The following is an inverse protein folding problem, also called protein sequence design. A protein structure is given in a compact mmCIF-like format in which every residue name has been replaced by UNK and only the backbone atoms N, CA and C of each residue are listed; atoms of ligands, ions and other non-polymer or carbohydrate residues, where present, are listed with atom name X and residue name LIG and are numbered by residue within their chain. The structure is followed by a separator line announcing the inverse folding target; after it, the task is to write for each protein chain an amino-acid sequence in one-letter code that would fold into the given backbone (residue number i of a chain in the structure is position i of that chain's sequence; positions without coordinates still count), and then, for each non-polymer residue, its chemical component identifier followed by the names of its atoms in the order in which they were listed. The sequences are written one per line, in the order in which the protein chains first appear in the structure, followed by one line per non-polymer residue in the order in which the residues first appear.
data_IF_901677335965
#
_entry.id   IF_901677335965
#
_cell.length_a   1.000
_cell.length_b   1.000
_cell.length_c   1.000
_cell.angle_alpha   90.00
_cell.angle_beta   90.00
_cell.angle_gamma   90.00
#
_symmetry.space_group_name_H-M   'P 1'
#
loop_
_entity.id
_entity.type
_entity.pdbx_description
1 polymer ?
#
# COMPACT_ATOMS: atom_id res chain seq x y z
N UNK A 1 -48.74 -30.94 38.75
CA UNK A 1 -48.04 -31.54 37.71
C UNK A 1 -48.60 -33.13 37.57
N UNK A 2 -47.99 -33.39 36.02
CA UNK A 2 -48.73 -34.97 36.09
C UNK A 2 -47.56 -35.62 34.83
N UNK A 3 -47.07 -36.83 35.12
CA UNK A 3 -46.53 -37.76 34.73
C UNK A 3 -47.05 -38.58 34.07
N UNK A 4 -47.54 -38.80 33.04
CA UNK A 4 -48.68 -39.48 32.64
C UNK A 4 -47.61 -40.65 31.93
N UNK A 5 -46.92 -40.68 31.24
CA UNK A 5 -45.49 -41.58 30.44
C UNK A 5 -44.95 -42.52 31.71
N UNK A 6 -44.47 -43.93 31.25
CA UNK A 6 -43.66 -44.75 31.95
C UNK A 6 -42.62 -44.04 31.93
N UNK A 7 -41.34 -44.23 33.52
CA UNK A 7 -40.36 -43.46 33.94
C UNK A 7 -40.87 -42.00 33.53
N UNK A 8 -41.66 -41.42 33.46
CA UNK A 8 -41.58 -39.36 33.49
C UNK A 8 -41.38 -39.31 34.39
N UNK A 9 -41.06 -37.98 34.63
CA UNK A 9 -41.14 -36.76 35.51
C UNK A 9 -41.65 -35.39 35.40
N UNK A 10 -42.84 -35.38 36.11
CA UNK A 10 -43.02 -34.02 35.98
C UNK A 10 -42.77 -33.50 37.39
N UNK A 11 -42.34 -31.98 37.46
CA UNK A 11 -42.25 -31.20 38.80
C UNK A 11 -42.68 -30.02 38.15
N UNK A 12 -43.64 -28.89 39.29
CA UNK A 12 -44.11 -27.74 38.77
C UNK A 12 -45.77 -28.09 38.43
N UNK A 13 -46.45 -26.31 39.08
CA UNK A 13 -47.24 -26.15 38.72
C UNK A 13 -47.89 -26.25 36.90
N UNK A 14 -48.75 -27.11 37.02
CA UNK A 14 -49.18 -27.59 35.37
C UNK A 14 -48.29 -27.96 34.68
N UNK A 15 -46.70 -28.73 35.18
CA UNK A 15 -45.56 -29.40 34.58
C UNK A 15 -46.32 -30.62 33.79
N UNK A 16 -46.08 -30.98 32.62
CA UNK A 16 -46.77 -32.22 31.80
C UNK A 16 -45.66 -32.79 31.32
N UNK A 17 -45.59 -34.16 31.36
CA UNK A 17 -44.70 -35.23 31.10
C UNK A 17 -45.65 -35.95 30.37
N UNK A 18 -46.18 -36.38 28.74
CA UNK A 18 -47.18 -36.77 28.71
C UNK A 18 -46.67 -38.51 28.06
N UNK A 19 -45.44 -38.57 27.22
CA UNK A 19 -45.01 -39.60 26.74
C UNK A 19 -43.81 -40.72 27.81
N UNK A 20 -43.69 -41.85 27.04
CA UNK A 20 -42.79 -42.93 28.34
C UNK A 20 -40.82 -42.03 28.08
N UNK A 21 -40.26 -41.95 29.65
CA UNK A 21 -39.48 -41.16 29.30
C UNK A 21 -39.33 -39.99 29.72
N UNK A 22 -40.27 -39.02 29.69
CA UNK A 22 -40.69 -37.42 29.06
C UNK A 22 -40.21 -37.03 30.31
N UNK A 23 -39.27 -35.46 30.87
CA UNK A 23 -39.25 -35.43 31.70
C UNK A 23 -39.38 -33.36 31.77
N UNK A 24 -40.58 -33.34 32.53
CA UNK A 24 -41.04 -31.85 32.96
C UNK A 24 -40.83 -31.27 33.45
N UNK A 25 -39.67 -29.83 34.12
CA UNK A 25 -39.27 -29.56 35.39
C UNK A 25 -39.46 -28.10 35.06
N UNK A 26 -40.73 -27.37 36.22
CA UNK A 26 -41.14 -26.15 35.76
C UNK A 26 -42.74 -25.95 35.84
N UNK A 27 -43.15 -24.55 36.24
CA UNK A 27 -44.22 -24.17 36.12
C UNK A 27 -44.93 -24.07 34.82
N UNK A 28 -45.79 -24.80 34.31
CA UNK A 28 -46.14 -24.92 33.34
C UNK A 28 -45.07 -25.85 31.32
N UNK A 29 -43.92 -26.27 32.57
CA UNK A 29 -42.77 -27.28 31.60
C UNK A 29 -44.30 -28.35 30.67
N UNK A 30 -43.88 -28.25 29.56
CA UNK A 30 -44.72 -29.31 28.35
C UNK A 30 -43.51 -30.38 27.71
N UNK A 31 -43.29 -31.69 28.48
CA UNK A 31 -42.37 -32.57 27.47
C UNK A 31 -43.40 -33.50 26.80
N UNK A 32 -43.69 -33.13 25.81
CA UNK A 32 -44.67 -33.91 24.74
C UNK A 32 -44.70 -35.22 24.45
N UNK A 33 -43.45 -35.21 23.45
CA UNK A 33 -43.28 -36.87 23.03
C UNK A 33 -42.11 -37.98 23.63
N UNK A 34 -41.82 -38.86 23.06
CA UNK A 34 -41.43 -39.99 23.83
C UNK A 34 -39.72 -39.18 24.08
N UNK A 35 -39.09 -39.56 25.41
CA UNK A 35 -38.04 -38.91 25.37
C UNK A 35 -37.18 -37.53 25.42
N UNK A 36 -38.81 -36.51 25.73
CA UNK A 36 -38.26 -34.94 25.43
C UNK A 36 -37.91 -34.76 26.92
N UNK A 37 -37.27 -33.54 27.00
CA UNK A 37 -36.77 -32.58 28.28
C UNK A 37 -37.61 -31.63 28.22
N UNK A 38 -38.59 -30.93 29.00
CA UNK A 38 -38.43 -29.70 29.49
C UNK A 38 -37.84 -28.91 30.62
N UNK A 39 -37.18 -28.11 30.84
CA UNK A 39 -36.47 -27.92 31.66
C UNK A 39 -36.98 -26.38 31.57
N UNK A 40 -37.67 -25.67 32.89
CA UNK A 40 -37.98 -24.27 32.67
C UNK A 40 -38.99 -24.00 33.13
N UNK A 41 -39.79 -23.17 33.03
CA UNK A 41 -40.94 -22.23 33.29
C UNK A 41 -41.54 -21.91 32.25
N UNK A 42 -43.03 -22.87 31.15
CA UNK A 42 -43.49 -22.86 30.38
C UNK A 42 -42.19 -23.37 29.42
N UNK A 43 -41.23 -23.78 29.56
CA UNK A 43 -40.27 -24.64 28.94
C UNK A 43 -41.37 -26.01 27.68
N UNK A 44 -40.93 -26.08 26.32
CA UNK A 44 -41.75 -26.99 25.71
C UNK A 44 -40.71 -28.15 24.84
N UNK A 45 -40.81 -29.16 24.82
CA UNK A 45 -39.93 -29.93 24.28
C UNK A 45 -40.69 -30.83 23.27
N UNK A 46 -40.37 -31.43 22.30
CA UNK A 46 -41.03 -32.44 21.40
C UNK A 46 -40.21 -33.66 21.43
N UNK A 47 -40.65 -34.72 20.69
CA UNK A 47 -40.10 -36.14 20.50
C UNK A 47 -38.39 -36.47 20.18
N UNK A 48 -37.64 -36.58 21.49
CA UNK A 48 -36.21 -36.85 21.59
C UNK A 48 -35.39 -34.97 21.46
N UNK A 49 -36.20 -34.13 22.04
CA UNK A 49 -35.92 -33.02 21.99
C UNK A 49 -36.01 -32.27 23.53
N UNK A 50 -34.86 -31.37 24.06
CA UNK A 50 -34.32 -30.76 24.50
C UNK A 50 -34.73 -29.38 24.67
N UNK A 51 -35.40 -29.14 25.77
CA UNK A 51 -35.84 -27.20 25.98
C UNK A 51 -35.34 -27.29 27.17
N UNK A 52 -34.40 -25.90 27.80
CA UNK A 52 -33.62 -25.99 29.02
C UNK A 52 -33.55 -23.97 28.93
N UNK A 53 -34.43 -23.52 29.93
CA UNK A 53 -34.62 -22.30 29.85
C UNK A 53 -36.32 -21.90 30.41
N UNK A 54 -36.17 -20.61 30.88
CA UNK A 54 -37.52 -19.85 30.76
C UNK A 54 -37.69 -19.76 29.12
N UNK A 55 -39.19 -20.05 28.71
CA UNK A 55 -39.82 -20.30 27.75
C UNK A 55 -39.06 -20.92 26.56
N UNK A 56 -37.88 -21.51 26.82
CA UNK A 56 -37.26 -22.40 25.75
C UNK A 56 -38.36 -23.22 24.84
N UNK A 57 -38.43 -23.55 23.75
CA UNK A 57 -39.36 -24.25 22.76
C UNK A 57 -38.35 -24.75 21.68
N UNK A 58 -38.33 -26.10 21.88
CA UNK A 58 -37.93 -27.37 21.15
C UNK A 58 -39.27 -28.19 20.49
N UNK A 59 -40.03 -27.55 20.39
CA UNK A 59 -41.46 -27.54 19.81
C UNK A 59 -41.36 -28.97 18.67
N UNK A 60 -40.27 -28.91 18.27
CA UNK A 60 -40.03 -29.82 16.80
C UNK A 60 -39.25 -31.00 17.29
N UNK A 61 -39.17 -32.19 16.48
CA UNK A 61 -38.56 -33.26 17.20
C UNK A 61 -36.56 -32.81 16.63
N UNK A 62 -36.24 -33.54 18.09
CA UNK A 62 -34.72 -33.42 17.78
C UNK A 62 -34.34 -32.22 18.01
N UNK A 63 -35.46 -31.40 18.22
CA UNK A 63 -34.49 -30.05 18.54
C UNK A 63 -33.70 -29.58 19.84
N UNK A 64 -32.48 -29.36 20.15
CA UNK A 64 -32.02 -28.22 21.03
C UNK A 64 -32.31 -26.96 21.36
N UNK A 65 -33.32 -26.68 22.40
CA UNK A 65 -33.36 -25.36 22.53
C UNK A 65 -32.84 -24.99 24.13
N UNK A 66 -31.32 -24.10 24.79
CA UNK A 66 -30.75 -24.06 25.79
C UNK A 66 -30.48 -22.40 25.87
N UNK A 67 -31.58 -21.78 26.55
CA UNK A 67 -31.88 -20.39 27.01
C UNK A 67 -33.17 -19.74 26.80
N UNK A 68 -33.02 -18.91 27.78
CA UNK A 68 -34.02 -18.15 27.78
C UNK A 68 -34.95 -17.76 26.49
N UNK A 69 -36.22 -18.30 25.93
CA UNK A 69 -37.05 -17.76 24.90
C UNK A 69 -36.17 -18.22 23.85
N UNK A 70 -35.50 -19.64 23.92
CA UNK A 70 -34.68 -20.35 23.13
C UNK A 70 -35.88 -20.64 21.92
N UNK A 71 -35.63 -20.72 20.49
CA UNK A 71 -36.37 -21.66 19.64
C UNK A 71 -35.35 -22.89 18.68
N UNK A 72 -36.08 -23.60 19.09
CA UNK A 72 -35.38 -24.51 18.10
C UNK A 72 -36.20 -25.77 17.11
N UNK A 73 -35.55 -25.11 15.86
CA UNK A 73 -36.54 -26.13 14.60
C UNK A 73 -36.24 -27.70 14.45
N UNK A 74 -36.54 -28.32 13.52
CA UNK A 74 -36.72 -30.04 13.51
C UNK A 74 -34.86 -30.38 13.41
N UNK A 75 -34.51 -30.98 14.29
CA UNK A 75 -33.05 -31.61 14.16
C UNK A 75 -32.18 -30.33 13.94
N UNK A 76 -32.47 -29.42 15.45
CA UNK A 76 -31.76 -28.25 14.92
C UNK A 76 -31.10 -27.63 16.61
N UNK A 77 -30.28 -26.96 16.85
CA UNK A 77 -29.33 -26.62 18.10
C UNK A 77 -29.57 -25.12 17.95
N UNK A 78 -30.59 -24.30 18.95
CA UNK A 78 -30.44 -23.12 20.11
C UNK A 78 -29.79 -22.89 20.91
N UNK A 79 -28.57 -22.08 21.12
CA UNK A 79 -27.82 -21.87 22.63
C UNK A 79 -27.71 -20.98 22.38
N UNK A 80 -28.29 -19.47 23.48
CA UNK A 80 -28.26 -18.49 23.83
C UNK A 80 -29.21 -17.93 23.97
N UNK A 81 -29.74 -16.67 24.87
CA UNK A 81 -30.94 -16.31 25.18
C UNK A 81 -31.30 -15.41 24.19
N UNK A 82 -32.95 -15.92 23.32
CA UNK A 82 -33.26 -15.72 22.56
C UNK A 82 -32.74 -15.93 20.69
N UNK A 83 -31.69 -17.02 21.22
CA UNK A 83 -31.80 -17.96 19.64
C UNK A 83 -32.56 -18.41 18.89
N UNK A 84 -32.77 -18.31 17.90
CA UNK A 84 -33.70 -18.90 16.93
C UNK A 84 -33.16 -19.47 15.74
N UNK A 85 -33.48 -20.96 15.29
CA UNK A 85 -33.38 -21.91 14.75
C UNK A 85 -34.35 -21.90 13.62
N UNK A 86 -33.89 -22.32 12.37
CA UNK A 86 -34.86 -23.05 11.26
C UNK A 86 -34.31 -24.70 11.73
N UNK A 87 -35.12 -26.06 10.85
CA UNK A 87 -34.33 -26.86 10.36
C UNK A 87 -33.49 -27.39 10.01
N UNK A 88 -32.70 -28.24 10.94
CA UNK A 88 -31.39 -28.51 10.75
C UNK A 88 -30.24 -27.32 10.78
N UNK A 89 -30.36 -26.51 11.55
CA UNK A 89 -29.52 -24.86 11.62
C UNK A 89 -29.28 -25.30 12.96
N UNK A 90 -27.71 -24.57 13.29
CA UNK A 90 -26.93 -24.13 14.25
C UNK A 90 -27.18 -22.72 14.72
N UNK A 91 -27.57 -22.59 15.71
CA UNK A 91 -27.59 -20.32 16.22
C UNK A 91 -26.92 -21.01 17.83
N UNK A 92 -25.84 -19.88 18.31
CA UNK A 92 -25.30 -20.15 19.48
C UNK A 92 -24.91 -19.01 19.57
N UNK A 93 -25.41 -18.38 20.68
CA UNK A 93 -25.31 -16.71 20.96
C UNK A 93 -26.43 -15.65 21.35
N UNK A 94 -26.49 -15.03 22.08
CA UNK A 94 -27.69 -14.38 22.25
C UNK A 94 -28.04 -13.26 21.08
N UNK A 95 -29.53 -13.74 20.74
CA UNK A 95 -30.08 -13.13 19.70
C UNK A 95 -29.02 -13.69 18.07
N UNK A 96 -28.76 -14.23 18.40
CA UNK A 96 -28.47 -15.47 17.12
C UNK A 96 -29.41 -15.95 16.46
N UNK A 97 -29.43 -15.92 15.02
CA UNK A 97 -30.73 -16.51 14.59
C UNK A 97 -29.65 -17.26 13.39
N UNK A 98 -30.39 -18.55 12.64
CA UNK A 98 -29.88 -19.14 11.96
C UNK A 98 -30.93 -19.88 11.01
N UNK A 99 -30.88 -19.60 9.55
CA UNK A 99 -32.27 -20.65 9.34
C UNK A 99 -31.80 -21.60 8.11
N UNK A 100 -33.00 -22.04 7.31
CA UNK A 100 -32.91 -24.00 7.47
C UNK A 100 -31.11 -24.19 6.75
N UNK A 101 -30.82 -25.14 7.62
CA UNK A 101 -29.63 -25.64 7.35
C UNK A 101 -27.96 -24.80 7.29
N UNK A 102 -28.26 -23.96 8.09
CA UNK A 102 -27.83 -22.59 8.29
C UNK A 102 -26.88 -22.59 9.94
N UNK A 103 -25.86 -22.20 9.99
CA UNK A 103 -25.04 -21.77 10.88
C UNK A 103 -24.56 -20.84 11.32
N UNK A 104 -25.09 -19.78 12.71
CA UNK A 104 -24.69 -18.99 13.32
C UNK A 104 -24.26 -19.00 14.57
N UNK A 105 -23.13 -18.51 15.11
CA UNK A 105 -22.25 -18.38 15.97
C UNK A 105 -21.87 -17.01 15.94
N UNK A 106 -22.24 -16.46 17.22
CA UNK A 106 -21.96 -15.12 17.72
C UNK A 106 -22.80 -14.17 18.51
N UNK A 107 -22.86 -13.61 19.18
CA UNK A 107 -23.89 -12.22 19.36
C UNK A 107 -24.35 -11.73 18.47
N UNK A 108 -25.89 -11.57 17.99
CA UNK A 108 -26.27 -11.13 17.26
C UNK A 108 -25.91 -11.51 15.67
N UNK A 109 -25.28 -12.48 15.69
CA UNK A 109 -24.94 -13.36 14.73
C UNK A 109 -26.05 -13.94 13.46
N UNK A 110 -26.50 -13.50 12.47
CA UNK A 110 -27.39 -13.74 11.12
C UNK A 110 -27.18 -14.51 10.26
N UNK A 111 -27.41 -15.71 10.27
CA UNK A 111 -27.32 -16.50 9.23
C UNK A 111 -28.72 -16.99 8.10
N UNK A 112 -29.14 -15.86 7.56
CA UNK A 112 -30.50 -15.41 6.98
C UNK A 112 -30.66 -16.42 5.87
N UNK A 113 -29.17 -17.24 4.58
CA UNK A 113 -29.80 -17.64 3.98
C UNK A 113 -29.38 -19.59 4.06
N UNK A 114 -30.39 -19.75 3.37
CA UNK A 114 -29.82 -21.48 3.15
C UNK A 114 -28.67 -22.01 2.88
N UNK A 115 -28.13 -22.89 3.78
CA UNK A 115 -26.77 -23.92 3.78
C UNK A 115 -25.78 -22.64 3.89
N UNK A 116 -26.03 -20.80 4.51
CA UNK A 116 -25.40 -19.97 5.25
C UNK A 116 -24.71 -20.36 6.38
N UNK A 117 -23.33 -19.84 6.94
CA UNK A 117 -22.60 -19.58 7.96
C UNK A 117 -22.24 -18.46 8.21
N UNK A 118 -22.41 -18.05 9.08
CA UNK A 118 -22.13 -16.70 10.10
C UNK A 118 -21.32 -16.53 11.70
N UNK A 119 -20.34 -16.28 11.05
CA UNK A 119 -18.97 -16.72 12.80
C UNK A 119 -18.60 -15.35 13.18
N UNK A 120 -19.12 -14.54 14.06
CA UNK A 120 -18.30 -13.61 14.88
C UNK A 120 -19.81 -12.18 15.37
N UNK A 121 -19.56 -11.67 16.12
CA UNK A 121 -20.84 -11.07 16.43
C UNK A 121 -21.03 -9.99 15.68
N UNK A 122 -22.46 -9.83 15.13
CA UNK A 122 -22.97 -9.10 14.25
C UNK A 122 -22.59 -9.49 12.81
N UNK A 123 -22.44 -10.38 12.43
CA UNK A 123 -21.79 -11.13 11.38
C UNK A 123 -23.13 -11.64 10.76
N UNK A 124 -23.49 -10.86 9.22
CA UNK A 124 -24.84 -11.17 8.53
C UNK A 124 -24.51 -11.50 7.16
N UNK A 125 -24.70 -12.91 6.50
CA UNK A 125 -24.51 -13.71 5.41
C UNK A 125 -25.70 -13.30 4.71
N UNK A 126 -25.09 -12.50 3.69
CA UNK A 126 -25.63 -12.28 1.90
C UNK A 126 -26.73 -12.88 1.24
N UNK A 127 -25.96 -14.28 1.08
CA UNK A 127 -26.52 -15.75 -0.13
C UNK A 127 -26.28 -16.32 0.64
N UNK A 128 -27.04 -17.69 -0.33
CA UNK A 128 -27.17 -18.98 0.04
C UNK A 128 -25.59 -19.82 0.11
N UNK A 129 -24.95 -20.46 0.67
CA UNK A 129 -24.00 -21.14 0.90
C UNK A 129 -22.72 -20.39 0.91
N UNK A 130 -22.91 -19.01 1.47
CA UNK A 130 -21.99 -18.16 1.86
C UNK A 130 -21.55 -18.68 3.35
N UNK A 131 -19.53 -18.49 3.58
CA UNK A 131 -19.37 -18.48 5.03
C UNK A 131 -18.59 -16.70 5.00
N UNK A 132 -19.49 -16.25 6.25
CA UNK A 132 -19.15 -15.22 6.23
C UNK A 132 -18.46 -14.90 7.69
N UNK A 133 -17.15 -14.50 7.71
CA UNK A 133 -16.52 -14.38 8.94
C UNK A 133 -15.99 -13.17 9.07
N UNK A 134 -16.72 -12.72 10.59
CA UNK A 134 -16.72 -11.57 10.99
C UNK A 134 -18.23 -10.14 10.66
N UNK A 135 -17.74 -8.76 10.81
CA UNK A 135 -18.65 -7.75 10.28
C UNK A 135 -17.84 -7.00 9.56
N UNK A 136 -17.94 -5.75 9.88
CA UNK A 136 -17.65 -4.37 9.36
C UNK A 136 -16.95 -4.15 10.33
N UNK A 137 -15.47 -3.91 10.05
CA UNK A 137 -14.35 -3.32 11.34
C UNK A 137 -13.95 -5.00 12.28
N UNK A 138 -13.99 -5.98 11.62
CA UNK A 138 -13.39 -6.93 12.30
C UNK A 138 -12.47 -7.74 11.25
N UNK A 139 -11.09 -7.57 11.91
CA UNK A 139 -10.16 -8.26 11.24
C UNK A 139 -9.96 -10.07 11.18
N UNK A 140 -9.34 -10.98 10.46
CA UNK A 140 -9.24 -12.47 10.51
C UNK A 140 -7.73 -12.49 10.96
N UNK A 141 -7.61 -12.89 11.64
CA UNK A 141 -6.06 -13.04 12.25
C UNK A 141 -5.78 -14.89 12.20
N UNK A 142 -4.88 -15.45 11.26
CA UNK A 142 -4.47 -17.16 11.07
C UNK A 142 -2.96 -17.39 11.98
N UNK A 143 -3.31 -17.82 13.20
CA UNK A 143 -2.06 -17.87 14.14
C UNK A 143 -0.72 -18.33 14.11
N UNK A 144 -0.48 -19.66 13.28
CA UNK A 144 0.35 -20.05 12.53
C UNK A 144 0.36 -20.27 11.15
N UNK A 145 0.40 -18.69 11.10
CA UNK A 145 0.39 -18.99 9.32
C UNK A 145 1.60 -19.47 8.82
N UNK A 146 2.85 -19.19 9.42
CA UNK A 146 4.25 -19.90 8.74
C UNK A 146 4.50 -21.33 8.50
N UNK A 147 3.61 -22.17 9.85
CA UNK A 147 3.60 -23.57 9.59
C UNK A 147 2.45 -23.84 8.38
N UNK A 148 1.18 -23.21 8.43
CA UNK A 148 0.13 -23.58 7.47
C UNK A 148 0.97 -23.28 6.01
N UNK A 149 1.69 -21.95 6.12
CA UNK A 149 2.63 -22.10 4.54
C UNK A 149 3.34 -23.39 4.42
N UNK A 150 4.47 -23.61 5.47
CA UNK A 150 5.27 -24.65 5.43
C UNK A 150 4.42 -26.23 5.07
N UNK A 151 3.44 -26.12 5.50
CA UNK A 151 2.65 -27.55 5.06
C UNK A 151 2.02 -27.45 3.75
N UNK A 152 2.04 -26.70 2.90
CA UNK A 152 1.84 -26.52 1.75
C UNK A 152 2.63 -27.53 0.69
N UNK A 153 1.79 -27.94 -0.30
CA UNK A 153 2.33 -29.13 -1.18
C UNK A 153 1.48 -29.35 -2.53
N UNK A 154 2.15 -29.16 -3.55
CA UNK A 154 1.94 -29.25 -4.66
C UNK A 154 1.32 -27.76 -5.33
N UNK A 155 1.19 -27.39 -6.12
CA UNK A 155 0.86 -26.65 -7.05
C UNK A 155 0.11 -24.84 -5.69
N UNK A 156 1.20 -24.30 -5.64
CA UNK A 156 0.85 -22.63 -4.49
C UNK A 156 0.04 -21.85 -5.41
N UNK A 157 -0.75 -21.61 -5.12
CA UNK A 157 -1.63 -20.27 -5.46
C UNK A 157 -1.67 -19.81 -5.00
N UNK A 158 -1.78 -17.65 -5.50
CA UNK A 158 -2.02 -17.03 -5.05
C UNK A 158 -3.60 -16.73 -4.91
N UNK A 159 -3.71 -16.21 -3.05
CA UNK A 159 -5.11 -15.82 -3.00
C UNK A 159 -5.40 -14.65 -2.80
N UNK A 160 -6.76 -14.32 -3.80
CA UNK A 160 -7.27 -13.04 -4.24
C UNK A 160 -8.39 -12.68 -3.24
N UNK A 161 -8.41 -11.43 -3.49
CA UNK A 161 -10.54 -10.75 -2.86
C UNK A 161 -10.52 -10.36 -3.80
N UNK A 162 -11.95 -10.47 -3.64
CA UNK A 162 -13.16 -9.13 -4.69
C UNK A 162 -13.47 -8.08 -3.67
N UNK A 163 -14.28 -7.18 -4.43
CA UNK A 163 -14.80 -6.31 -3.48
C UNK A 163 -15.75 -6.49 -2.24
N UNK A 164 -16.03 -7.43 -2.00
CA UNK A 164 -17.38 -8.14 -1.33
C UNK A 164 -16.70 -8.90 -0.50
N UNK A 165 -15.03 -9.07 -0.48
CA UNK A 165 -14.31 -9.59 0.60
C UNK A 165 -14.17 -11.29 0.01
N UNK A 166 -15.20 -11.67 -0.88
CA UNK A 166 -14.93 -12.60 -1.21
C UNK A 166 -13.34 -13.40 -1.73
N UNK A 167 -13.02 -14.41 -0.97
CA UNK A 167 -11.86 -15.02 -1.49
C UNK A 167 -12.05 -15.87 -2.63
N UNK A 168 -10.94 -15.99 -3.29
CA UNK A 168 -10.48 -16.38 -4.78
C UNK A 168 -9.19 -16.91 -5.15
N UNK A 169 -8.75 -18.28 -5.34
CA UNK A 169 -7.53 -18.35 -6.04
C UNK A 169 -6.84 -18.17 -7.34
N UNK A 170 -6.02 -17.41 -7.83
CA UNK A 170 -5.25 -17.00 -9.47
C UNK A 170 -4.14 -18.12 -9.27
N UNK A 171 -4.17 -18.81 -10.41
CA UNK A 171 -3.02 -19.73 -11.23
C UNK A 171 -2.18 -18.85 -11.30
N UNK A 172 -0.90 -18.77 -10.47
CA UNK A 172 -0.26 -17.89 -10.09
C UNK A 172 0.40 -17.16 -11.34
N UNK A 173 -0.19 -15.49 -11.46
CA UNK A 173 0.48 -14.99 -12.56
C UNK A 173 1.45 -14.09 -12.94
N UNK A 174 2.38 -14.67 -12.10
CA UNK A 174 3.80 -14.56 -12.40
C UNK A 174 3.47 -15.09 -14.22
N UNK A 175 2.89 -15.31 -14.93
CA UNK A 175 3.19 -15.83 -16.16
C UNK A 175 4.78 -15.22 -16.57
N UNK A 176 5.77 -15.45 -17.38
CA UNK A 176 6.96 -14.76 -17.56
C UNK A 176 6.40 -13.53 -18.17
N UNK A 177 5.38 -13.20 -18.98
CA UNK A 177 4.89 -11.84 -19.64
C UNK A 177 4.20 -10.95 -18.40
N UNK A 178 3.68 -11.50 -17.52
CA UNK A 178 3.28 -10.54 -16.29
C UNK A 178 4.66 -10.05 -15.08
N UNK A 179 5.15 -11.13 -15.16
CA UNK A 179 7.28 -10.58 -14.35
C UNK A 179 7.24 -10.06 -15.99
N UNK A 180 7.64 -10.31 -16.95
CA UNK A 180 7.96 -8.83 -17.62
C UNK A 180 7.59 -7.86 -18.03
N UNK A 181 6.09 -7.69 -17.62
CA UNK A 181 5.56 -6.30 -17.63
C UNK A 181 5.59 -5.51 -16.25
N UNK A 182 5.97 -6.08 -15.08
CA UNK A 182 6.38 -5.50 -14.36
C UNK A 182 8.05 -4.99 -13.87
N UNK A 183 8.60 -6.04 -14.26
CA UNK A 183 10.19 -6.00 -15.02
C UNK A 183 10.38 -4.91 -15.93
N UNK A 184 9.51 -4.69 -17.20
CA UNK A 184 9.50 -3.62 -18.15
C UNK A 184 9.18 -2.09 -17.55
N UNK A 185 8.21 -2.15 -16.62
CA UNK A 185 7.83 -0.77 -15.88
C UNK A 185 9.03 -0.46 -14.64
N UNK A 186 9.68 -1.73 -14.17
CA UNK A 186 10.66 -1.40 -13.19
C UNK A 186 11.97 -1.14 -14.26
N UNK A 187 12.38 -1.59 -14.96
CA UNK A 187 13.31 -1.14 -15.97
C UNK A 187 13.47 0.14 -16.67
N UNK A 188 11.74 0.64 -16.74
CA UNK A 188 11.85 1.81 -17.45
C UNK A 188 11.62 2.65 -16.48
N UNK A 189 12.10 2.46 -14.96
CA UNK A 189 12.31 3.58 -14.02
C UNK A 189 13.57 3.49 -13.16
N UNK A 190 14.50 2.44 -13.55
CA UNK A 190 15.58 1.94 -13.15
C UNK A 190 17.07 2.29 -14.06
N UNK A 191 16.40 2.94 -15.39
CA UNK A 191 16.89 2.51 -16.41
C UNK A 191 17.52 4.43 -16.71
N UNK A 192 18.59 4.31 -15.79
CA UNK A 192 19.36 5.48 -16.41
C UNK A 192 20.41 4.39 -17.10
N UNK A 193 20.34 4.51 -18.29
CA UNK A 193 20.77 3.55 -19.40
C UNK A 193 22.51 3.96 -19.86
N UNK A 194 23.30 2.57 -19.73
CA UNK A 194 24.70 3.10 -19.80
C UNK A 194 24.69 4.13 -20.76
N UNK A 195 24.29 4.36 -21.75
CA UNK A 195 23.98 5.12 -22.70
C UNK A 195 23.64 6.84 -22.25
N UNK A 196 22.87 7.06 -21.28
CA UNK A 196 22.76 8.28 -20.61
C UNK A 196 23.85 8.48 -19.98
N UNK A 197 24.57 7.19 -18.89
CA UNK A 197 25.42 7.48 -18.52
C UNK A 197 26.94 8.24 -18.36
N UNK A 198 27.09 7.25 -19.60
CA UNK A 198 28.29 7.81 -21.15
C UNK A 198 27.94 8.99 -21.27
N UNK A 199 26.87 9.39 -22.26
CA UNK A 199 26.39 10.70 -22.44
C UNK A 199 26.53 11.94 -20.84
N UNK A 200 26.54 11.38 -20.26
CA UNK A 200 26.31 12.32 -18.68
C UNK A 200 27.95 12.75 -18.48
N UNK A 201 28.73 10.92 -18.64
CA UNK A 201 30.36 11.15 -18.35
C UNK A 201 31.07 12.27 -19.44
N UNK A 202 30.74 11.60 -20.98
CA UNK A 202 31.30 12.46 -22.32
C UNK A 202 31.20 14.27 -21.75
N UNK A 203 29.61 14.74 -21.25
CA UNK A 203 29.66 16.36 -20.82
C UNK A 203 30.25 16.80 -20.13
N UNK A 204 30.77 15.87 -18.89
CA UNK A 204 31.79 16.03 -17.87
C UNK A 204 32.81 16.31 -18.25
N UNK A 205 33.28 15.19 -19.20
CA UNK A 205 34.73 15.51 -19.58
C UNK A 205 34.94 17.02 -20.63
N UNK A 206 34.09 17.34 -21.64
CA UNK A 206 33.53 18.20 -22.26
C UNK A 206 34.08 19.78 -21.69
N UNK A 207 33.24 19.39 -20.29
CA UNK A 207 32.92 20.80 -19.55
C UNK A 207 35.13 21.01 -19.05
N UNK A 208 35.18 19.74 -18.49
CA UNK A 208 36.54 20.02 -17.68
C UNK A 208 37.54 20.39 -19.10
N UNK A 209 37.07 20.03 -19.96
CA UNK A 209 38.52 20.68 -21.35
C UNK A 209 37.78 22.30 -22.03
N UNK A 210 36.72 22.57 -21.90
CA UNK A 210 36.47 23.79 -21.83
C UNK A 210 36.74 24.91 -20.49
N UNK A 211 36.62 24.37 -19.39
CA UNK A 211 37.34 25.10 -18.41
C UNK A 211 38.76 25.06 -18.54
N UNK A 212 39.70 24.16 -18.98
CA UNK A 212 41.06 24.34 -18.84
C UNK A 212 41.19 25.74 -19.92
N UNK A 213 40.80 25.22 -21.14
CA UNK A 213 40.89 25.87 -22.40
C UNK A 213 40.54 27.66 -21.67
N UNK A 214 39.48 28.02 -21.75
CA UNK A 214 39.06 29.14 -20.96
C UNK A 214 40.05 29.49 -20.25
N UNK A 215 40.29 28.99 -19.21
CA UNK A 215 41.46 29.19 -18.23
C UNK A 215 42.76 29.67 -19.02
N UNK A 216 43.08 29.17 -20.14
CA UNK A 216 44.38 29.30 -20.88
C UNK A 216 44.15 30.61 -21.70
N UNK A 217 42.90 30.72 -22.26
CA UNK A 217 42.52 31.88 -23.27
C UNK A 217 42.39 33.01 -22.51
N UNK A 218 42.18 33.23 -21.23
CA UNK A 218 41.84 34.37 -20.41
C UNK A 218 43.35 34.47 -19.76
N UNK A 219 44.30 33.84 -19.33
CA UNK A 219 45.84 33.75 -19.25
C UNK A 219 46.31 34.56 -20.03
N UNK A 220 46.17 34.01 -21.26
CA UNK A 220 47.13 34.58 -22.78
C UNK A 220 46.42 36.20 -23.14
N UNK A 221 44.86 36.21 -22.40
CA UNK A 221 44.67 37.57 -22.99
C UNK A 221 45.34 38.40 -22.15
N UNK A 222 45.00 38.42 -20.49
CA UNK A 222 45.66 39.24 -19.63
C UNK A 222 47.31 39.19 -19.67
N UNK A 223 48.30 38.24 -20.59
CA UNK A 223 49.42 38.36 -21.22
C UNK A 223 49.59 39.49 -21.76
N UNK A 224 48.81 39.16 -22.38
CA UNK A 224 48.55 39.95 -24.49
C UNK A 224 48.40 41.62 -23.95
N UNK A 225 47.71 42.14 -22.45
CA UNK A 225 47.34 43.43 -22.06
C UNK A 225 48.39 43.90 -21.38
N UNK A 226 48.43 42.97 -20.65
CA UNK A 226 50.10 43.37 -19.61
C UNK A 226 50.79 43.82 -20.16
N UNK A 227 51.47 42.92 -21.71
CA UNK A 227 52.16 43.17 -22.30
C UNK A 227 52.15 44.83 -23.24
N UNK A 228 51.12 45.18 -23.20
CA UNK A 228 51.06 46.09 -23.82
C UNK A 228 51.70 47.32 -24.01
N UNK A 229 52.70 47.80 -25.29
CA UNK A 229 53.56 48.90 -25.30
C UNK A 229 53.13 49.84 -25.55
N UNK A 230 53.23 50.96 -25.15
CA UNK A 230 53.11 52.54 -25.32
C UNK A 230 54.17 53.19 -25.86
N UNK A 231 54.74 53.73 -26.80
CA UNK A 231 55.65 54.14 -27.54
C UNK A 231 55.49 55.96 -26.76
N UNK A 232 56.71 56.45 -26.33
CA UNK A 232 56.58 57.84 -25.38
C UNK A 232 56.40 58.45 -26.64
N UNK A 233 55.63 59.62 -26.12
CA UNK A 233 56.21 61.09 -27.38
C UNK A 233 56.43 61.58 -28.58
N UNK A 234 56.54 61.27 -29.60
CA UNK A 234 57.78 61.65 -30.48
C UNK A 234 58.18 63.39 -30.01
N UNK A 235 59.35 63.39 -30.44
CA UNK A 235 59.99 64.68 -29.50
C UNK A 235 59.98 65.94 -30.69
N UNK A 236 60.13 65.39 -31.36
CA UNK A 236 59.47 66.22 -32.48
C UNK A 236 58.29 66.21 -33.63
N UNK A 237 57.89 67.68 -34.08
CA UNK A 237 56.47 67.32 -35.38
C UNK A 237 57.37 66.23 -36.59
N UNK A 238 56.64 65.13 -36.82
CA UNK A 238 56.41 64.55 -37.65
C UNK A 238 57.78 63.23 -37.46
N UNK A 239 58.08 62.78 -36.82
CA UNK A 239 58.77 61.83 -35.94
C UNK A 239 58.05 60.54 -35.43
N UNK A 240 58.42 59.52 -35.51
CA UNK A 240 57.46 58.26 -35.58
C UNK A 240 58.50 57.90 -33.96
N UNK A 241 57.94 57.36 -32.81
CA UNK A 241 58.71 56.22 -31.78
C UNK A 241 57.71 55.19 -31.93
N UNK A 242 58.81 54.02 -31.37
CA UNK A 242 58.31 52.62 -31.49
C UNK A 242 58.65 52.29 -30.16
N UNK A 243 57.97 51.34 -29.43
CA UNK A 243 57.86 50.32 -28.36
C UNK A 243 57.71 49.34 -28.85
N UNK A 244 57.92 48.11 -27.81
CA UNK A 244 58.04 46.63 -27.83
C UNK A 244 58.23 46.13 -26.21
N UNK A 245 57.30 45.44 -25.64
CA UNK A 245 57.51 45.06 -24.41
C UNK A 245 57.17 43.68 -24.41
N UNK A 246 57.30 42.62 -23.33
CA UNK A 246 57.11 41.47 -23.27
C UNK A 246 56.68 41.74 -21.73
N UNK A 247 55.80 40.16 -21.49
CA UNK A 247 54.78 40.10 -20.18
C UNK A 247 54.83 38.56 -19.98
N UNK A 248 55.00 38.14 -19.13
CA UNK A 248 54.74 36.85 -18.53
C UNK A 248 53.37 37.18 -17.39
N UNK A 249 52.53 36.36 -17.93
CA UNK A 249 51.41 36.07 -16.82
C UNK A 249 51.26 34.76 -16.13
N UNK A 250 50.94 34.25 -15.10
CA UNK A 250 51.14 32.75 -14.86
C UNK A 250 51.16 31.47 -16.09
N UNK A 251 52.46 31.77 -16.39
CA UNK A 251 53.20 30.62 -17.28
C UNK A 251 52.81 30.75 -19.00
N UNK A 252 51.78 31.34 -19.53
CA UNK A 252 51.62 32.82 -20.34
C UNK A 252 52.49 33.71 -20.96
N UNK A 253 52.80 33.85 -21.83
CA UNK A 253 53.53 35.16 -22.29
C UNK A 253 52.91 35.93 -23.89
N UNK A 254 52.74 37.24 -23.35
CA UNK A 254 52.39 37.99 -24.17
C UNK A 254 53.39 39.06 -24.74
N UNK A 255 53.46 39.43 -26.29
CA UNK A 255 54.24 40.49 -26.86
C UNK A 255 53.44 41.38 -26.94
N UNK A 256 54.16 42.56 -27.12
CA UNK A 256 53.67 43.38 -28.41
C UNK A 256 54.61 44.71 -28.76
N UNK A 257 53.81 45.76 -29.90
CA UNK A 257 54.65 46.23 -30.91
C UNK A 257 53.27 47.69 -30.41
N UNK A 258 54.00 48.28 -30.71
CA UNK A 258 53.53 49.88 -30.39
C UNK A 258 53.97 50.98 -31.74
N UNK A 259 53.47 51.77 -32.77
CA UNK A 259 53.76 53.15 -32.89
C UNK A 259 53.21 54.09 -32.41
N UNK A 260 53.97 55.55 -32.71
CA UNK A 260 53.13 56.43 -32.37
C UNK A 260 54.17 57.67 -32.86
N UNK A 261 52.98 58.05 -33.81
CA UNK A 261 53.32 59.50 -34.94
C UNK A 261 53.19 60.94 -34.63
N UNK A 262 53.94 62.18 -34.21
CA UNK A 262 53.22 63.06 -34.21
C UNK A 262 53.47 64.08 -35.28
N UNK A 263 52.03 64.79 -35.36
CA UNK A 263 51.48 65.39 -36.82
C UNK A 263 52.17 66.72 -36.54
N UNK A 264 52.05 67.56 -37.58
CA UNK A 264 52.44 68.94 -37.17
C UNK A 264 51.72 69.99 -35.88
N UNK A 265 51.08 69.64 -35.32
CA UNK A 265 50.44 70.12 -34.09
C UNK A 265 50.69 69.23 -32.54
N UNK A 266 49.88 69.69 -31.18
CA UNK A 266 50.39 69.25 -30.32
C UNK A 266 50.10 68.08 -30.04
N UNK A 267 49.49 67.03 -30.94
CA UNK A 267 48.79 65.74 -30.94
C UNK A 267 49.82 64.58 -31.92
N UNK A 268 49.47 63.40 -31.03
CA UNK A 268 50.19 62.54 -31.93
C UNK A 268 49.25 61.06 -31.66
N UNK A 269 49.01 60.74 -32.80
CA UNK A 269 48.30 59.35 -33.07
C UNK A 269 49.12 57.84 -32.41
N UNK A 270 48.67 56.92 -31.66
CA UNK A 270 48.73 55.80 -31.34
C UNK A 270 48.08 54.12 -31.83
N UNK A 271 49.11 53.67 -32.33
CA UNK A 271 48.42 52.29 -32.86
C UNK A 271 49.72 51.63 -32.34
N UNK A 272 48.79 49.66 -31.56
CA UNK A 272 49.55 48.94 -31.27
C UNK A 272 48.78 47.54 -31.50
N UNK A 273 49.39 46.89 -31.55
CA UNK A 273 49.15 45.20 -31.37
C UNK A 273 49.54 44.49 -30.51
N UNK A 274 49.03 43.72 -29.75
CA UNK A 274 49.80 43.03 -28.84
C UNK A 274 49.23 40.98 -28.96
N UNK A 275 49.83 40.42 -28.82
CA UNK A 275 49.52 39.10 -29.05
C UNK A 275 50.32 37.92 -27.81
N UNK A 276 49.62 36.74 -27.60
CA UNK A 276 49.64 36.16 -26.46
C UNK A 276 49.49 34.36 -26.81
N UNK A 277 49.58 34.35 -28.00
CA UNK A 277 48.88 32.49 -28.75
C UNK A 277 48.12 32.60 -28.89
N UNK A 278 47.10 31.26 -29.49
CA UNK A 278 46.05 31.19 -30.04
C UNK A 278 45.14 32.46 -30.31
N UNK A 279 44.03 32.72 -30.06
CA UNK A 279 43.18 33.72 -30.12
C UNK A 279 43.66 34.88 -29.61
N UNK A 280 43.80 35.40 -28.93
CA UNK A 280 44.63 36.24 -28.03
C UNK A 280 45.34 37.57 -28.74
N UNK A 281 44.93 37.56 -29.50
CA UNK A 281 45.43 38.93 -30.31
C UNK A 281 44.34 40.63 -29.89
N UNK A 282 45.21 41.38 -28.99
CA UNK A 282 44.47 42.43 -29.16
C UNK A 282 45.15 44.23 -29.94
N UNK A 283 44.35 44.94 -30.06
CA UNK A 283 44.91 45.91 -31.23
C UNK A 283 43.98 47.20 -30.11
N UNK A 284 44.84 48.10 -30.19
CA UNK A 284 44.70 49.57 -29.54
C UNK A 284 44.86 50.33 -30.72
N UNK A 285 44.33 51.93 -30.58
CA UNK A 285 44.60 52.91 -31.33
C UNK A 285 44.09 53.86 -29.61
N UNK A 286 44.71 54.97 -30.24
CA UNK A 286 44.73 56.66 -29.51
C UNK A 286 45.13 57.58 -29.74
N UNK A 287 44.75 58.60 -29.01
CA UNK A 287 45.50 59.79 -29.38
C UNK A 287 46.18 60.17 -28.10
N UNK A 288 47.23 61.08 -28.12
CA UNK A 288 47.63 61.61 -26.71
C UNK A 288 47.99 63.02 -27.11
N UNK A 289 48.05 63.79 -26.26
CA UNK A 289 48.68 65.35 -26.55
C UNK A 289 48.88 66.26 -25.72
N UNK A 290 49.67 67.53 -25.64
CA UNK A 290 50.11 68.28 -24.74
C UNK A 290 49.35 69.79 -24.78
N UNK A 291 49.54 70.26 -23.71
CA UNK A 291 48.56 71.97 -23.58
C UNK A 291 49.96 72.95 -22.95
#
# INVERSE_FOLDING_TARGET
AQAVGANAVAIGADARAQQAGAIALGAGANAIRTNSLALGTGAIADEFAAAFGQNANASKAGGVAFGTSTIAGFLSTAIGRAAITADHAVAVGWSSYANTGATAVGYDSTALHAGSTAIGANSITTRANQVMLGSTGTSVTVADIDASTAAQSGNIYVMTVDQNGTVGRQASVLSPAGVEQITKQLISTLAVTDAQFDALTGRVDVLFDLVNVQERDTKRGLASVASMASPHFPSEPGKTSYASNMAVYRGEVGFSLGVMHRFDGDFALTAGATYAGGKSATFKAGVAGEF
#
